data_IF_705157652286
#
_entry.id   IF_705157652286
#
_cell.length_a   1.000
_cell.length_b   1.000
_cell.length_c   1.000
_cell.angle_alpha   90.00
_cell.angle_beta   90.00
_cell.angle_gamma   90.00
#
_symmetry.space_group_name_H-M   'P 1'
#
loop_
_entity.id
_entity.type
_entity.pdbx_description
1 polymer ?
#
# COMPACT_ATOMS: atom_id res chain seq x y z
N UNK A 1 17.46 -27.13 -1.02
CA UNK A 1 16.55 -26.38 0.03
C UNK A 1 15.11 -25.99 -1.02
N UNK A 2 14.11 -26.45 -0.49
CA UNK A 2 12.72 -26.05 -0.72
C UNK A 2 12.18 -25.01 -0.74
N UNK A 3 11.86 -24.37 -1.14
CA UNK A 3 11.42 -22.58 -1.23
C UNK A 3 9.94 -23.00 -1.57
N UNK A 4 9.31 -22.28 -0.63
CA UNK A 4 7.71 -21.85 -0.20
C UNK A 4 7.55 -20.65 -0.38
N UNK A 5 6.15 -20.04 -1.75
CA UNK A 5 5.47 -18.98 -0.97
C UNK A 5 4.73 -18.91 0.17
N UNK A 6 5.22 -18.02 0.97
CA UNK A 6 4.13 -17.30 2.34
C UNK A 6 3.04 -15.91 2.11
N UNK A 7 2.07 -16.11 2.63
CA UNK A 7 1.30 -14.66 2.29
C UNK A 7 1.24 -14.85 3.76
N UNK A 8 1.67 -12.95 4.27
CA UNK A 8 1.63 -12.81 5.79
C UNK A 8 0.42 -11.14 5.76
N UNK A 9 -0.40 -11.03 6.53
CA UNK A 9 -0.87 -10.04 7.06
C UNK A 9 -1.23 -9.59 8.47
N UNK A 10 -0.10 -10.18 8.60
CA UNK A 10 0.00 -9.25 10.58
C UNK A 10 1.17 -9.23 11.25
N UNK A 11 1.52 -9.64 12.32
CA UNK A 11 2.78 -9.53 12.82
C UNK A 11 3.82 -9.97 12.16
N UNK A 12 4.06 -10.47 10.71
CA UNK A 12 5.42 -10.78 10.12
C UNK A 12 5.39 -10.05 9.06
N UNK A 13 4.39 -9.24 8.61
CA UNK A 13 4.34 -8.01 7.82
C UNK A 13 5.85 -7.27 8.07
N UNK A 14 6.70 -6.55 7.10
CA UNK A 14 7.54 -5.75 7.24
C UNK A 14 7.51 -4.51 8.01
N UNK A 15 8.58 -4.48 8.97
CA UNK A 15 8.54 -3.68 10.17
C UNK A 15 7.48 -3.96 11.35
N UNK A 16 6.35 -4.97 11.36
CA UNK A 16 5.95 -5.60 12.57
C UNK A 16 6.82 -6.44 13.17
N UNK A 17 6.61 -6.48 14.37
CA UNK A 17 6.96 -6.49 15.81
C UNK A 17 8.07 -8.56 15.25
N UNK A 18 7.36 -9.39 15.11
CA UNK A 18 8.39 -10.37 14.34
C UNK A 18 8.75 -10.50 13.53
N UNK A 19 8.50 -9.24 11.91
CA UNK A 19 9.20 -9.46 10.81
C UNK A 19 10.88 -9.80 10.90
N UNK A 20 11.71 -9.23 11.38
CA UNK A 20 13.08 -8.96 12.36
C UNK A 20 13.67 -10.76 12.27
N UNK A 21 12.90 -11.22 13.46
CA UNK A 21 13.63 -12.39 13.53
C UNK A 21 13.32 -13.49 12.97
N UNK A 22 12.10 -13.47 12.07
CA UNK A 22 11.75 -14.51 11.40
C UNK A 22 11.85 -14.15 9.82
N UNK A 23 11.17 -12.98 9.67
CA UNK A 23 11.12 -12.77 8.10
C UNK A 23 12.45 -11.69 7.29
N UNK A 24 13.37 -11.57 8.53
CA UNK A 24 14.89 -10.48 7.42
C UNK A 24 15.17 -10.54 6.17
N UNK A 25 15.81 -12.48 6.41
CA UNK A 25 16.47 -12.87 5.40
C UNK A 25 15.32 -13.87 4.14
N UNK A 26 14.09 -13.44 3.92
CA UNK A 26 13.21 -13.85 3.21
C UNK A 26 13.03 -12.86 1.67
N UNK A 27 12.90 -13.85 1.28
CA UNK A 27 12.64 -13.12 -0.20
C UNK A 27 11.55 -12.17 -0.72
N UNK A 28 10.87 -10.82 -0.52
CA UNK A 28 9.76 -10.38 -1.24
C UNK A 28 9.46 -11.06 -2.77
N UNK A 29 7.98 -11.64 -2.47
CA UNK A 29 7.87 -11.46 -4.05
C UNK A 29 6.73 -10.73 -4.41
N UNK A 30 6.10 -9.83 -3.50
CA UNK A 30 5.11 -8.68 -4.08
C UNK A 30 5.07 -7.78 -2.47
N UNK A 31 5.05 -7.20 -2.41
CA UNK A 31 5.15 -6.09 -1.22
C UNK A 31 3.46 -5.60 -1.05
N UNK A 32 2.92 -5.95 -2.07
CA UNK A 32 1.46 -5.79 -2.46
C UNK A 32 0.46 -6.88 -2.95
N UNK A 33 -0.08 -7.52 -1.80
CA UNK A 33 -0.54 -8.89 -2.36
C UNK A 33 -1.69 -8.51 -1.85
N UNK A 34 -2.88 -9.76 -1.79
CA UNK A 34 -4.48 -9.54 -1.50
C UNK A 34 -5.01 -11.32 -1.45
N UNK A 35 -5.62 -11.35 -0.56
CA UNK A 35 -6.72 -12.43 -0.55
C UNK A 35 -8.18 -12.17 -0.44
N UNK A 36 -9.04 -13.32 -1.11
CA UNK A 36 -10.59 -12.94 -0.39
C UNK A 36 -10.30 -13.44 0.96
N UNK A 37 -11.16 -12.51 2.08
CA UNK A 37 -11.31 -12.70 3.76
C UNK A 37 -11.49 -11.64 4.37
N UNK A 38 -11.59 -11.82 5.43
CA UNK A 38 -11.73 -11.34 6.41
C UNK A 38 -10.63 -11.50 7.56
N UNK A 39 -9.83 -9.87 8.32
CA UNK A 39 -9.22 -10.17 9.00
C UNK A 39 -9.90 -9.20 10.59
N UNK A 40 -9.60 -9.95 11.57
CA UNK A 40 -9.73 -9.61 13.02
C UNK A 40 -8.95 -9.15 13.94
N UNK A 41 -9.12 -8.50 15.19
CA UNK A 41 -8.09 -8.08 16.26
C UNK A 41 -9.01 -8.99 17.25
N UNK A 42 -6.87 -9.86 17.37
CA UNK A 42 -7.48 -11.14 18.78
C UNK A 42 -7.58 -10.14 20.00
N UNK A 43 -7.60 -8.77 20.33
CA UNK A 43 -7.02 -8.34 21.06
C UNK A 43 -5.73 -8.43 21.95
N UNK A 44 -4.90 -8.81 21.57
CA UNK A 44 -3.83 -9.90 22.11
C UNK A 44 -2.03 -9.25 21.39
N UNK A 45 -2.74 -8.22 20.51
CA UNK A 45 -1.64 -7.57 19.86
C UNK A 45 -1.34 -7.84 18.52
N UNK A 46 -1.87 -8.80 18.01
CA UNK A 46 -2.17 -9.61 16.27
C UNK A 46 -3.25 -9.91 15.74
N UNK A 47 -3.87 -9.98 15.04
CA UNK A 47 -4.62 -10.43 13.69
C UNK A 47 -4.72 -11.80 13.43
N UNK A 48 -5.97 -12.24 13.05
CA UNK A 48 -6.42 -13.62 12.60
C UNK A 48 -7.51 -13.39 11.11
N UNK A 49 -6.62 -13.97 10.32
CA UNK A 49 -7.58 -14.18 9.27
C UNK A 49 -8.43 -15.06 8.98
N UNK A 50 -9.84 -14.86 8.52
CA UNK A 50 -10.54 -15.89 7.86
C UNK A 50 -10.59 -15.72 6.56
N UNK A 51 -10.14 -16.69 5.19
CA UNK A 51 -10.11 -16.60 4.16
C UNK A 51 -11.37 -17.03 3.57
N UNK A 52 -12.18 -16.72 2.21
CA UNK A 52 -13.28 -17.09 1.69
C UNK A 52 -14.49 -16.12 2.08
N UNK A 53 -14.04 -15.36 2.86
CA UNK A 53 -15.39 -14.57 3.53
C UNK A 53 -15.39 -13.17 2.45
N UNK A 54 -16.95 -12.51 2.02
CA UNK A 54 -16.84 -11.46 1.19
C UNK A 54 -16.28 -10.43 1.76
N UNK A 55 -14.70 -9.99 1.75
CA UNK A 55 -13.93 -9.02 1.69
C UNK A 55 -12.78 -9.35 1.31
N UNK A 56 -11.71 -8.84 1.92
CA UNK A 56 -10.31 -8.30 1.21
C UNK A 56 -9.62 -8.32 2.52
N UNK A 57 -7.90 -9.04 2.92
CA UNK A 57 -7.66 -8.85 3.48
C UNK A 57 -5.97 -8.25 2.64
N UNK A 58 -5.18 -7.30 3.30
CA UNK A 58 -4.13 -7.08 2.29
C UNK A 58 -2.64 -7.11 3.07
N UNK A 59 -1.82 -7.58 2.48
CA UNK A 59 -0.51 -8.43 2.83
C UNK A 59 0.71 -8.50 1.94
N UNK A 60 1.51 -9.06 2.22
CA UNK A 60 2.83 -9.17 1.62
C UNK A 60 2.89 -10.55 1.16
N UNK A 61 3.75 -10.74 0.08
CA UNK A 61 3.80 -12.01 -0.33
C UNK A 61 5.66 -12.36 -0.04
N UNK A 62 6.29 -13.33 0.35
CA UNK A 62 7.15 -14.24 0.26
C UNK A 62 7.88 -15.40 -0.40
N UNK A 63 9.47 -15.42 -0.76
CA UNK A 63 9.50 -16.72 -0.52
C UNK A 63 10.61 -16.81 0.66
N UNK A 64 10.30 -18.45 1.15
CA UNK A 64 10.94 -18.94 2.50
C UNK A 64 11.29 -20.06 1.77
N UNK A 65 12.40 -20.28 3.21
CA UNK A 65 12.98 -21.54 3.18
C UNK A 65 12.11 -22.68 4.08
N UNK A 66 12.60 -23.99 3.93
CA UNK A 66 11.30 -24.74 5.04
C UNK A 66 11.77 -24.57 6.21
N UNK A 67 13.08 -24.24 6.78
CA UNK A 67 14.11 -23.67 7.72
C UNK A 67 13.16 -22.37 8.40
N UNK A 68 12.86 -21.48 7.89
CA UNK A 68 12.17 -20.54 8.01
C UNK A 68 10.30 -20.80 8.55
N UNK A 69 10.08 -21.73 7.67
CA UNK A 69 8.59 -22.31 7.75
C UNK A 69 8.38 -22.77 8.97
N UNK A 70 9.69 -23.39 9.59
CA UNK A 70 9.18 -24.71 10.58
C UNK A 70 8.78 -23.18 11.81
N UNK A 71 9.90 -22.06 11.70
CA UNK A 71 9.86 -21.46 12.94
C UNK A 71 8.85 -21.17 13.05
N UNK A 72 8.01 -20.18 11.82
CA UNK A 72 6.96 -19.57 11.57
C UNK A 72 5.76 -20.94 12.26
N UNK A 73 5.94 -21.71 11.74
CA UNK A 73 5.14 -22.78 12.25
C UNK A 73 4.83 -22.48 13.66
N UNK A 74 6.16 -22.80 14.35
CA UNK A 74 5.99 -22.37 15.96
C UNK A 74 5.52 -20.81 16.53
N UNK A 75 5.85 -20.28 15.96
CA UNK A 75 5.45 -19.19 16.53
C UNK A 75 3.83 -18.62 16.40
N UNK A 76 3.16 -19.33 15.04
CA UNK A 76 2.12 -19.63 14.51
C UNK A 76 1.29 -21.05 15.10
N UNK A 77 1.49 -21.14 16.57
CA UNK A 77 0.83 -22.37 17.13
C UNK A 77 -0.59 -21.95 17.65
N UNK A 78 -1.27 -22.56 17.31
CA UNK A 78 -2.53 -22.51 17.53
C UNK A 78 -3.69 -21.79 15.94
N UNK A 79 -3.14 -21.37 14.99
CA UNK A 79 -3.50 -21.38 13.69
C UNK A 79 -3.72 -22.46 12.74
N UNK A 80 -4.31 -22.37 11.98
CA UNK A 80 -4.77 -23.59 10.69
C UNK A 80 -3.95 -23.14 9.94
N UNK A 81 -2.45 -23.59 8.88
CA UNK A 81 -2.27 -23.64 8.30
C UNK A 81 -2.45 -24.14 6.69
N UNK A 82 -2.99 -23.16 5.77
CA UNK A 82 -3.53 -23.27 4.95
C UNK A 82 -2.52 -23.30 3.36
N UNK A 83 -2.69 -23.62 2.10
CA UNK A 83 -2.52 -22.96 1.01
C UNK A 83 -3.68 -22.04 0.53
N UNK A 84 -3.67 -21.03 0.19
CA UNK A 84 -4.74 -20.16 -0.62
C UNK A 84 -4.34 -19.32 -2.29
N UNK A 85 -4.73 -18.77 -2.82
CA UNK A 85 -4.72 -18.11 -3.80
C UNK A 85 -4.67 -16.76 -3.77
N UNK A 86 -3.54 -15.97 -3.53
CA UNK A 86 -2.66 -14.38 -3.21
C UNK A 86 -2.71 -14.54 -4.69
N UNK A 87 -3.95 -12.99 -4.59
CA UNK A 87 -3.88 -11.89 -6.02
C UNK A 87 -2.80 -10.97 -5.46
N UNK A 88 -1.74 -10.54 -6.70
CA UNK A 88 -0.69 -9.66 -6.32
C UNK A 88 -1.06 -8.86 -7.91
N UNK A 89 -0.50 -7.50 -8.16
CA UNK A 89 -0.48 -6.60 -9.35
C UNK A 89 -0.21 -7.64 -10.47
N UNK A 90 1.03 -8.39 -10.27
CA UNK A 90 1.20 -8.99 -11.14
C UNK A 90 1.00 -10.35 -11.64
N UNK A 91 -0.19 -11.02 -10.83
CA UNK A 91 -0.87 -12.17 -10.70
C UNK A 91 -1.36 -13.01 -10.32
N UNK A 92 -1.95 -14.06 -10.06
CA UNK A 92 -2.43 -14.90 -9.29
C UNK A 92 -0.92 -15.90 -8.89
N UNK A 93 -0.70 -15.95 -7.32
CA UNK A 93 0.13 -17.11 -6.80
C UNK A 93 -0.39 -17.97 -5.44
N UNK A 94 -0.40 -19.47 -5.77
CA UNK A 94 -1.10 -20.01 -4.76
C UNK A 94 0.56 -20.52 -3.76
N UNK A 95 0.14 -19.83 -2.36
CA UNK A 95 0.82 -19.69 -0.95
C UNK A 95 0.42 -19.91 0.14
N UNK A 96 1.09 -20.29 0.67
CA UNK A 96 1.01 -20.69 2.18
C UNK A 96 0.18 -19.93 2.89
N UNK A 97 -0.18 -19.77 3.78
CA UNK A 97 -0.88 -18.36 4.87
C UNK A 97 -1.42 -19.19 6.57
N UNK A 98 -1.58 -18.95 7.66
CA UNK A 98 -2.12 -18.89 8.84
C UNK A 98 -3.25 -18.18 9.04
N UNK A 99 -4.17 -19.39 9.27
CA UNK A 99 -5.80 -18.65 9.44
C UNK A 99 -6.32 -19.22 10.65
N UNK A 100 -7.64 -18.57 10.71
CA UNK A 100 -8.67 -19.37 11.75
C UNK A 100 -10.05 -19.66 11.45
N UNK A 101 -10.62 -20.59 11.90
CA UNK A 101 -11.54 -20.86 11.57
C UNK A 101 -12.80 -19.95 11.91
N UNK A 102 -13.78 -20.30 10.88
CA UNK A 102 -14.71 -18.98 10.91
C UNK A 102 -15.44 -19.15 12.30
N UNK A 103 -15.62 -19.78 12.99
CA UNK A 103 -16.23 -20.18 14.02
C UNK A 103 -15.47 -19.85 15.38
N UNK A 104 -14.51 -19.64 15.78
CA UNK A 104 -13.49 -18.88 16.52
C UNK A 104 -13.07 -17.61 16.12
N UNK A 105 -13.85 -16.76 14.99
CA UNK A 105 -13.61 -15.38 14.88
C UNK A 105 -14.70 -14.47 15.56
N UNK A 106 -15.75 -14.87 15.40
CA UNK A 106 -17.32 -15.12 15.63
C UNK A 106 -17.51 -13.78 16.89
N UNK A 107 -16.49 -14.11 18.06
CA UNK A 107 -16.15 -13.15 18.80
C UNK A 107 -15.41 -11.88 18.55
N UNK A 108 -14.68 -11.96 17.45
CA UNK A 108 -13.84 -11.09 17.76
C UNK A 108 -14.34 -9.94 16.84
N UNK A 109 -13.02 -8.33 16.77
CA UNK A 109 -13.38 -7.35 16.11
C UNK A 109 -12.75 -7.11 15.06
N UNK A 110 -13.87 -7.25 13.82
CA UNK A 110 -13.75 -6.66 12.49
C UNK A 110 -12.66 -5.42 12.05
N UNK A 111 -11.27 -5.87 11.41
CA UNK A 111 -10.57 -4.73 10.92
C UNK A 111 -11.50 -4.90 9.65
N UNK A 112 -12.60 -3.88 9.56
CA UNK A 112 -13.08 -3.39 7.92
C UNK A 112 -12.31 -3.31 7.14
N UNK A 113 -11.01 -2.92 7.19
CA UNK A 113 -10.50 -2.03 6.06
C UNK A 113 -9.18 -3.70 5.73
N UNK A 114 -9.34 -3.91 6.24
CA UNK A 114 -8.74 -5.83 5.62
C UNK A 114 -7.04 -5.76 5.75
N UNK A 115 -6.32 -4.31 6.13
CA UNK A 115 -5.44 -3.60 6.22
C UNK A 115 -4.84 -3.84 7.79
N UNK A 116 -3.66 -4.62 8.26
CA UNK A 116 -3.13 -4.73 9.98
C UNK A 116 -3.10 -2.98 10.15
N UNK A 117 -1.50 -2.69 9.12
CA UNK A 117 -0.66 -1.63 9.45
C UNK A 117 -1.87 -0.42 9.31
N UNK A 118 -2.87 -0.46 8.26
CA UNK A 118 -4.14 0.61 8.41
C UNK A 118 -4.94 0.76 9.85
N UNK A 119 -5.03 -0.39 10.25
CA UNK A 119 -5.65 -0.68 11.62
C UNK A 119 -4.91 0.04 12.86
N UNK A 120 -3.18 -0.71 12.95
CA UNK A 120 -2.42 0.01 13.95
C UNK A 120 -2.10 1.18 14.06
N UNK A 121 -2.26 2.15 12.72
CA UNK A 121 -2.12 3.93 12.53
C UNK A 121 -3.39 4.14 13.19
N UNK A 122 -4.51 3.84 13.52
CA UNK A 122 -5.68 4.37 13.70
C UNK A 122 -5.94 4.29 15.07
N UNK A 123 -5.47 2.63 15.42
CA UNK A 123 -5.51 2.55 16.94
C UNK A 123 -4.70 3.33 17.77
N UNK A 124 -3.45 3.59 17.28
CA UNK A 124 -2.03 4.26 17.48
C UNK A 124 -2.08 5.91 17.61
N UNK A 125 -2.76 6.43 16.71
CA UNK A 125 -3.01 8.03 16.59
C UNK A 125 -2.02 8.52 16.60
N UNK A 126 -0.87 7.70 15.75
CA UNK A 126 0.73 9.09 16.27
C UNK A 126 0.57 10.43 15.98
N UNK A 127 1.25 11.25 17.12
CA UNK A 127 1.15 12.71 16.38
C UNK A 127 1.39 12.76 14.81
N UNK A 128 2.13 12.68 14.51
CA UNK A 128 2.36 13.01 12.95
C UNK A 128 2.48 11.16 11.97
N UNK A 129 2.55 11.27 10.88
CA UNK A 129 3.00 10.20 10.42
C UNK A 129 3.63 10.99 8.70
N UNK A 130 4.36 9.45 8.05
CA UNK A 130 4.67 10.26 6.92
C UNK A 130 3.95 9.65 5.28
N UNK A 131 3.59 10.99 4.67
CA UNK A 131 2.52 10.65 3.62
C UNK A 131 3.18 10.36 2.52
N UNK A 132 3.35 9.61 1.33
CA UNK A 132 3.78 9.47 -0.05
C UNK A 132 2.82 10.00 -1.30
N UNK A 133 3.11 10.83 -1.79
CA UNK A 133 2.25 11.54 -2.49
C UNK A 133 2.75 10.98 -4.28
N UNK A 134 2.33 10.58 -5.21
CA UNK A 134 2.96 10.27 -6.58
C UNK A 134 2.16 10.65 -7.59
N UNK A 135 0.96 11.48 -7.43
CA UNK A 135 -0.01 12.26 -8.14
C UNK A 135 -0.50 13.56 -8.08
N UNK A 136 -1.38 14.19 -8.28
CA UNK A 136 -2.10 15.26 -7.93
C UNK A 136 -2.21 15.73 -6.30
N UNK A 137 -1.33 14.91 -5.16
CA UNK A 137 -0.95 15.13 -4.29
C UNK A 137 0.43 15.64 -3.93
N UNK A 138 0.97 15.85 -4.98
CA UNK A 138 2.27 16.61 -5.29
C UNK A 138 2.19 18.19 -5.21
N UNK A 139 0.87 18.46 -5.98
CA UNK A 139 0.54 19.90 -5.81
C UNK A 139 -0.67 20.55 -4.32
N UNK A 140 -0.34 21.98 -4.22
CA UNK A 140 -1.10 22.25 -3.21
C UNK A 140 -2.20 22.78 -3.27
N UNK A 141 -2.70 23.01 -4.95
CA UNK A 141 -3.85 23.91 -5.06
C UNK A 141 -5.26 23.21 -4.25
N UNK A 142 -5.61 22.06 -4.65
CA UNK A 142 -6.54 21.16 -4.25
C UNK A 142 -6.15 21.24 -2.43
N UNK A 143 -5.38 21.03 -1.85
CA UNK A 143 -4.99 21.35 -0.44
C UNK A 143 -5.39 22.48 0.24
N UNK A 144 -4.88 24.00 -0.47
CA UNK A 144 -5.46 25.33 -0.59
C UNK A 144 -6.85 25.70 -0.66
N UNK A 145 -7.36 24.98 -1.77
CA UNK A 145 -9.15 24.95 -1.99
C UNK A 145 -10.12 24.38 -0.98
N UNK A 146 -9.45 23.04 -0.21
CA UNK A 146 -10.14 22.44 0.97
C UNK A 146 -9.34 23.04 2.32
N UNK A 147 -8.58 23.92 2.19
CA UNK A 147 -8.55 25.31 3.61
C UNK A 147 -7.49 23.89 4.65
N UNK A 148 -6.86 22.81 3.72
CA UNK A 148 -6.25 22.19 4.83
C UNK A 148 -4.63 22.01 4.15
N UNK A 149 -4.13 23.11 3.78
CA UNK A 149 -2.88 23.28 2.85
C UNK A 149 -1.79 23.63 4.40
N UNK A 150 -2.26 23.98 5.69
CA UNK A 150 -1.92 24.02 6.83
C UNK A 150 -0.71 22.48 7.15
N UNK A 151 -1.60 21.42 7.05
CA UNK A 151 -1.34 20.24 7.32
C UNK A 151 -0.43 19.43 6.20
N UNK A 152 -0.28 20.10 5.34
CA UNK A 152 1.38 19.69 4.23
C UNK A 152 2.23 20.59 3.81
N UNK A 153 2.57 21.62 5.04
CA UNK A 153 4.20 22.63 5.20
C UNK A 153 4.96 21.52 5.51
N UNK A 154 5.20 20.78 6.12
CA UNK A 154 6.28 19.70 6.00
C UNK A 154 6.60 18.80 5.38
N UNK A 155 7.46 19.15 4.00
CA UNK A 155 7.74 18.60 3.11
C UNK A 155 9.12 18.19 3.21
N UNK A 156 9.38 16.81 3.25
CA UNK A 156 10.44 16.21 3.39
C UNK A 156 11.62 15.95 2.35
N UNK A 157 10.63 15.80 1.02
CA UNK A 157 11.06 16.25 -0.08
C UNK A 157 10.92 15.38 -1.53
N UNK A 158 11.23 15.20 -2.38
CA UNK A 158 11.13 14.03 -3.38
C UNK A 158 12.02 12.92 -2.84
N UNK A 159 11.18 11.83 -3.35
CA UNK A 159 12.13 10.16 -2.96
C UNK A 159 11.17 9.35 -3.57
N UNK A 160 12.05 8.22 -4.32
CA UNK A 160 12.32 7.37 -4.71
C UNK A 160 11.46 5.87 -4.39
N UNK A 161 10.88 5.64 -5.05
CA UNK A 161 10.15 3.99 -4.68
C UNK A 161 10.52 3.02 -5.97
N UNK A 162 11.13 1.88 -5.20
CA UNK A 162 11.79 1.00 -6.25
C UNK A 162 10.78 -0.42 -5.76
N UNK A 163 10.33 -1.21 -7.25
CA UNK A 163 9.27 -2.00 -6.93
C UNK A 163 7.69 -1.52 -7.98
N UNK A 164 7.92 -0.49 -8.22
CA UNK A 164 6.61 0.37 -8.92
C UNK A 164 6.67 1.45 -9.63
N UNK A 165 5.74 0.89 -10.82
CA UNK A 165 5.89 2.16 -11.54
C UNK A 165 4.24 2.84 -11.45
N UNK A 166 4.29 4.43 -11.66
CA UNK A 166 3.35 5.53 -11.49
C UNK A 166 2.41 5.43 -13.18
N UNK A 167 1.38 4.72 -12.83
CA UNK A 167 0.53 4.56 -14.31
C UNK A 167 -0.93 5.35 -13.90
N UNK A 168 -1.61 5.00 -15.04
CA UNK A 168 -3.05 6.10 -14.70
C UNK A 168 -4.12 4.65 -15.05
N UNK A 169 -4.21 4.49 -14.12
CA UNK A 169 -5.58 3.17 -13.89
C UNK A 169 -6.26 2.94 -13.38
N UNK A 170 -6.99 4.42 -13.15
CA UNK A 170 -8.20 4.48 -12.38
C UNK A 170 -8.90 5.54 -13.28
N UNK A 171 -9.86 4.70 -14.03
CA UNK A 171 -10.52 5.43 -15.29
C UNK A 171 -11.90 6.37 -14.46
N UNK A 172 -12.28 7.72 -15.18
CA UNK A 172 -13.07 7.92 -15.05
C UNK A 172 -13.85 8.98 -15.83
N UNK A 173 -14.87 9.64 -15.98
CA UNK A 173 -15.47 10.06 -17.55
C UNK A 173 -14.44 11.11 -18.12
N UNK A 174 -14.03 11.83 -17.59
CA UNK A 174 -12.54 12.93 -18.21
C UNK A 174 -11.37 12.34 -18.50
N UNK A 175 -11.39 10.77 -18.16
CA UNK A 175 -9.73 10.52 -17.99
C UNK A 175 -9.66 10.16 -16.79
N UNK A 176 -8.38 9.40 -16.99
CA UNK A 176 -7.52 8.87 -15.79
C UNK A 176 -6.96 9.27 -14.49
N UNK A 177 -6.83 8.79 -13.59
CA UNK A 177 -5.99 9.19 -12.50
C UNK A 177 -4.89 8.50 -11.99
N UNK A 178 -3.78 9.14 -11.18
CA UNK A 178 -2.66 7.93 -10.87
C UNK A 178 -2.54 6.90 -10.70
N UNK A 179 -1.92 5.96 -10.08
CA UNK A 179 -1.94 4.79 -9.32
C UNK A 179 0.05 4.56 -9.14
N UNK A 180 -0.26 3.45 -8.42
CA UNK A 180 1.09 2.58 -8.46
C UNK A 180 0.79 1.49 -8.63
N UNK A 181 1.85 0.76 -9.57
CA UNK A 181 1.58 -0.65 -9.91
C UNK A 181 2.79 -1.12 -9.44
N UNK A 182 2.93 -2.68 -8.74
CA UNK A 182 4.02 -3.11 -8.29
C UNK A 182 4.45 -4.22 -9.24
N UNK A 183 5.29 -3.19 -10.49
CA UNK A 183 5.65 -4.00 -11.71
C UNK A 183 7.40 -4.33 -11.92
N UNK A 184 7.88 -3.85 -10.85
CA UNK A 184 9.32 -3.85 -11.12
C UNK A 184 10.04 -2.63 -11.31
N UNK A 185 9.50 -1.59 -11.84
CA UNK A 185 9.89 -0.53 -11.98
C UNK A 185 10.16 0.45 -10.81
N UNK A 186 10.48 1.82 -11.30
CA UNK A 186 10.83 3.07 -9.87
C UNK A 186 9.93 4.08 -10.47
N UNK A 187 9.41 4.43 -9.30
CA UNK A 187 8.50 5.70 -9.26
C UNK A 187 9.35 6.52 -8.64
N UNK A 188 8.95 7.79 -8.34
CA UNK A 188 9.26 9.31 -7.72
C UNK A 188 7.77 9.93 -7.42
N UNK A 189 7.93 10.78 -6.07
CA UNK A 189 6.90 11.13 -5.41
C UNK A 189 7.42 12.03 -4.24
N UNK A 190 6.15 13.19 -3.72
CA UNK A 190 6.82 13.90 -2.39
C UNK A 190 6.09 13.31 -1.80
N UNK A 191 7.48 13.01 -0.23
CA UNK A 191 6.87 12.54 0.95
C UNK A 191 6.92 13.85 2.23
N UNK A 192 5.41 13.98 2.52
CA UNK A 192 5.06 14.88 3.68
C UNK A 192 5.33 14.26 4.74
N UNK A 193 5.61 14.92 5.99
CA UNK A 193 5.12 14.58 7.25
C UNK A 193 3.71 15.50 7.51
N UNK A 194 2.86 14.89 8.21
CA UNK A 194 1.40 15.22 7.78
C UNK A 194 1.02 15.01 9.68
N UNK A 195 0.35 15.60 10.26
CA UNK A 195 -0.40 15.46 11.85
C UNK A 195 -0.85 14.07 11.42
N UNK A 196 -1.76 13.70 12.55
CA UNK A 196 -2.65 12.26 12.36
C UNK A 196 -4.13 13.56 11.86
N UNK A 197 -4.66 14.38 12.32
CA UNK A 197 -5.56 14.72 11.87
C UNK A 197 -5.67 15.26 10.41
N UNK A 198 -4.92 15.07 9.71
CA UNK A 198 -4.85 15.18 8.21
C UNK A 198 -5.29 13.92 7.59
N UNK A 199 -5.43 12.64 8.28
CA UNK A 199 -5.83 11.51 7.85
C UNK A 199 -7.19 11.11 7.32
N UNK A 200 -8.28 12.46 7.61
CA UNK A 200 -9.87 12.34 7.74
C UNK A 200 -9.73 12.53 5.90
N UNK A 201 -9.37 13.98 5.80
CA UNK A 201 -9.29 14.45 4.20
C UNK A 201 -8.31 13.48 3.56
N UNK A 202 -7.07 13.17 4.06
CA UNK A 202 -6.97 12.05 2.63
C UNK A 202 -8.04 10.66 2.54
N UNK A 203 -8.34 10.47 3.12
CA UNK A 203 -9.52 9.10 3.15
C UNK A 203 -10.81 9.66 1.91
N UNK A 204 -10.93 10.92 2.44
CA UNK A 204 -12.01 11.33 2.17
C UNK A 204 -11.83 11.86 0.42
N UNK A 205 -10.39 12.54 0.46
CA UNK A 205 -9.46 12.71 -1.02
C UNK A 205 -9.42 11.49 -1.29
N UNK A 206 -9.16 10.48 -1.30
CA UNK A 206 -8.77 9.09 -1.85
C UNK A 206 -9.94 8.06 -2.24
N UNK A 207 -11.10 8.68 -1.67
CA UNK A 207 -12.41 7.68 -1.59
C UNK A 207 -12.36 6.47 -1.24
N UNK A 208 -11.83 6.53 -0.23
CA UNK A 208 -11.13 5.25 0.41
C UNK A 208 -12.77 4.46 0.85
N UNK A 209 -13.69 4.76 1.66
CA UNK A 209 -14.91 4.28 1.40
C UNK A 209 -15.99 4.08 0.48
N UNK A 210 -15.54 4.40 -0.45
CA UNK A 210 -16.24 4.88 -2.20
C UNK A 210 -15.53 3.56 -3.09
N UNK A 211 -14.53 2.73 -2.04
CA UNK A 211 -13.99 1.86 -2.81
C UNK A 211 -12.93 2.13 -3.96
N UNK A 212 -12.37 3.46 -4.17
CA UNK A 212 -11.76 4.09 -4.94
C UNK A 212 -10.26 3.11 -4.78
N UNK A 213 -9.30 4.10 -4.16
CA UNK A 213 -8.47 3.54 -3.21
C UNK A 213 -8.28 3.41 -1.85
N UNK A 214 -7.31 2.35 -1.86
CA UNK A 214 -7.06 1.83 -0.36
C UNK A 214 -5.96 2.39 0.35
N UNK A 215 -5.51 2.65 1.03
CA UNK A 215 -4.54 2.60 1.97
C UNK A 215 -3.73 1.28 1.53
N UNK A 216 -2.09 2.31 1.48
CA UNK A 216 -0.80 1.09 1.63
C UNK A 216 -0.30 1.53 2.33
N UNK A 217 1.33 1.21 2.34
CA UNK A 217 2.19 1.70 3.07
C UNK A 217 3.53 0.62 2.37
N UNK A 218 4.68 2.30 2.35
CA UNK A 218 5.66 1.63 1.45
C UNK A 218 6.75 2.71 2.32
N UNK A 219 8.09 1.81 1.72
CA UNK A 219 9.20 2.53 1.99
C UNK A 219 9.94 3.53 1.38
N UNK A 220 10.35 4.93 1.54
CA UNK A 220 10.57 5.08 0.43
C UNK A 220 11.89 6.32 0.75
N UNK A 221 12.65 5.99 -0.05
CA UNK A 221 13.85 6.16 -0.31
C UNK A 221 14.21 7.92 -0.38
N UNK A 222 15.14 8.83 0.24
CA UNK A 222 15.70 10.40 -0.26
C UNK A 222 17.05 10.47 0.13
N UNK A 223 17.72 10.68 -0.63
CA UNK A 223 19.48 10.30 -0.30
C UNK A 223 19.56 9.39 0.10
N UNK A 224 20.56 9.11 1.18
CA UNK A 224 20.50 7.44 2.19
C UNK A 224 19.57 7.09 2.63
N UNK A 225 18.73 7.95 3.51
CA UNK A 225 17.89 7.87 4.09
C UNK A 225 16.58 7.06 3.75
N UNK A 226 16.43 5.93 4.38
CA UNK A 226 15.28 5.16 4.31
C UNK A 226 13.94 6.14 5.44
N UNK A 227 12.96 5.80 4.64
CA UNK A 227 11.30 6.79 5.31
C UNK A 227 10.50 5.54 5.75
N UNK A 228 10.55 4.73 6.55
CA UNK A 228 9.81 2.91 6.57
C UNK A 228 8.35 3.80 6.77
N UNK A 229 7.27 2.69 6.30
CA UNK A 229 5.69 2.34 7.09
C UNK A 229 5.07 3.76 6.02
N UNK A 230 5.69 4.43 5.30
CA UNK A 230 4.83 5.54 4.85
C UNK A 230 3.41 5.71 4.23
N UNK A 231 2.14 5.87 4.53
CA UNK A 231 1.22 5.73 3.77
C UNK A 231 1.00 6.74 2.75
N UNK A 232 0.90 5.87 1.58
CA UNK A 232 0.12 6.20 0.45
C UNK A 232 -1.08 5.18 -0.04
N UNK A 233 -1.60 5.57 -1.24
CA UNK A 233 -2.84 5.25 -1.76
C UNK A 233 -3.01 4.18 -2.81
N UNK A 234 -3.84 3.42 -2.99
CA UNK A 234 -3.17 2.79 -4.83
C UNK A 234 -5.15 1.72 -5.15
N UNK A 235 -4.97 2.25 -6.56
CA UNK A 235 -6.29 1.72 -6.72
C UNK A 235 -6.62 0.44 -6.46
N UNK A 236 -7.66 0.48 -6.11
CA UNK A 236 -8.65 -1.09 -5.97
C UNK A 236 -8.57 -1.63 -7.35
N UNK A 237 -9.46 -1.21 -8.34
CA UNK A 237 -9.96 -1.40 -9.29
C UNK A 237 -9.45 -0.96 -10.28
N UNK A 238 -8.29 -1.46 -10.85
CA UNK A 238 -6.82 -0.35 -12.01
C UNK A 238 -7.74 -1.75 -13.06
N UNK A 239 -7.69 -0.36 -13.83
CA UNK A 239 -8.23 -0.41 -15.60
C UNK A 239 -6.85 -0.42 -16.29
N UNK A 240 -7.24 -0.41 -17.93
CA UNK A 240 -6.36 -0.31 -18.86
C UNK A 240 -6.31 0.99 -18.54
N UNK A 241 -4.68 1.54 -18.65
CA UNK A 241 -3.94 3.00 -18.91
C UNK A 241 -4.79 3.97 -20.33
N UNK A 242 -5.45 5.13 -19.74
CA UNK A 242 -5.64 5.86 -20.59
C UNK A 242 -5.32 7.34 -19.63
N UNK A 243 -5.23 8.32 -20.98
CA UNK A 243 -4.44 9.86 -20.49
C UNK A 243 -5.30 10.43 -19.51
N UNK A 244 -4.36 11.01 -18.68
CA UNK A 244 -5.60 12.07 -17.74
C UNK A 244 -5.31 13.24 -18.60
N UNK A 245 -6.84 13.74 -17.58
CA UNK A 245 -7.57 15.03 -18.18
C UNK A 245 -6.02 16.03 -18.07
N UNK A 246 -6.47 17.01 -18.92
CA UNK A 246 -5.39 18.12 -18.67
C UNK A 246 -5.22 19.18 -17.72
N UNK A 247 -6.62 19.07 -17.10
CA UNK A 247 -6.15 19.77 -15.90
C UNK A 247 -5.55 18.82 -14.15
N UNK A 248 -5.86 17.26 -14.54
CA UNK A 248 -5.14 16.90 -13.36
C UNK A 248 -3.92 16.48 -13.68
N UNK A 249 -3.53 16.65 -15.23
CA UNK A 249 -2.35 16.74 -15.41
C UNK A 249 -1.19 17.61 -15.12
N UNK A 250 -2.11 19.13 -15.29
CA UNK A 250 -1.26 20.07 -14.56
C UNK A 250 -0.99 19.92 -13.14
N UNK A 251 -1.91 19.20 -12.46
CA UNK A 251 -1.38 19.46 -10.59
C UNK A 251 -0.42 18.32 -10.56
N UNK A 252 -0.20 16.88 -11.33
CA UNK A 252 1.48 16.34 -11.88
C UNK A 252 2.40 16.84 -11.86
N UNK A 253 1.98 17.56 -13.41
CA UNK A 253 3.24 18.46 -13.54
C UNK A 253 3.89 19.23 -12.73
N UNK A 254 2.78 20.19 -12.25
CA UNK A 254 3.47 21.16 -10.94
C UNK A 254 4.49 21.02 -9.86
N UNK A 255 3.56 20.01 -9.37
CA UNK A 255 3.85 18.85 -8.32
C UNK A 255 5.66 18.47 -8.65
N UNK A 256 6.01 17.78 -9.74
CA UNK A 256 6.79 17.13 -10.28
C UNK A 256 7.86 18.05 -10.43
N UNK A 257 7.85 19.30 -11.13
CA UNK A 257 8.38 20.27 -11.17
C UNK A 257 9.31 21.21 -9.94
N UNK A 258 8.71 20.68 -8.54
CA UNK A 258 9.34 21.70 -7.66
C UNK A 258 10.12 20.75 -7.20
N UNK A 259 9.53 18.94 -7.39
CA UNK A 259 10.29 18.09 -6.01
C UNK A 259 11.08 17.03 -6.76
N UNK A 260 10.42 16.66 -7.88
CA UNK A 260 10.75 14.97 -8.62
C UNK A 260 12.64 15.66 -9.75
N UNK A 261 13.42 14.37 -9.67
CA UNK A 261 13.92 14.41 -10.75
C UNK A 261 14.40 14.82 -11.85
N UNK A 262 14.71 15.48 -12.59
CA UNK A 262 14.55 15.94 -14.23
C UNK A 262 14.53 14.67 -15.17
N UNK A 263 15.11 13.32 -15.16
CA UNK A 263 15.01 12.03 -15.68
C UNK A 263 13.24 11.78 -15.47
N UNK A 264 12.79 11.36 -13.95
CA UNK A 264 11.90 11.42 -13.78
C UNK A 264 10.65 12.17 -14.28
N UNK A 265 10.53 13.38 -14.12
CA UNK A 265 9.73 14.84 -15.06
C UNK A 265 9.40 14.21 -16.29
N UNK A 266 10.54 14.08 -17.17
CA UNK A 266 10.92 13.84 -18.68
C UNK A 266 10.14 12.23 -18.75
N UNK A 267 10.27 11.38 -18.22
CA UNK A 267 9.39 10.19 -18.12
C UNK A 267 8.37 10.24 -17.80
N UNK A 268 7.51 10.61 -17.11
CA UNK A 268 6.23 10.87 -16.19
C UNK A 268 5.56 11.42 -17.43
N UNK A 269 6.01 12.74 -17.95
CA UNK A 269 5.61 13.15 -19.50
C UNK A 269 5.17 12.69 -20.40
N UNK A 270 6.61 11.99 -20.71
CA UNK A 270 6.07 10.93 -21.98
C UNK A 270 5.12 9.85 -21.90
N UNK A 271 4.86 9.59 -20.72
CA UNK A 271 4.25 8.48 -20.12
C UNK A 271 2.48 8.53 -20.46
N UNK A 272 2.52 10.00 -20.21
CA UNK A 272 0.91 10.52 -20.58
C UNK A 272 0.45 10.87 -21.85
N UNK A 273 2.15 11.43 -22.78
CA UNK A 273 1.74 11.45 -23.85
C UNK A 273 1.58 10.53 -24.68
N UNK A 274 1.86 9.48 -24.50
CA UNK A 274 1.23 7.97 -25.16
C UNK A 274 0.56 7.52 -25.06
N UNK A 275 -0.65 7.73 -24.04
CA UNK A 275 -1.44 7.43 -23.26
C UNK A 275 -2.78 7.43 -24.60
N UNK A 276 -4.04 6.78 -24.95
CA UNK A 276 -5.09 7.22 -25.34
C UNK A 276 -5.66 7.93 -24.64
N UNK A 277 -6.02 9.08 -25.40
CA UNK A 277 -6.97 10.41 -25.07
C UNK A 277 -8.43 9.51 -25.16
N UNK A 278 -9.65 9.70 -23.72
CA UNK A 278 -10.77 9.34 -24.13
C UNK A 278 -11.64 9.70 -24.68
#
# INVERSE_FOLDING_TARGET
MTMNALFVYGTLLKHEEHHEAYMKESKPLAKSAWISGRIYDTGQGYPACVPEEKGTVYGELYEITDDTLNKIDLLEEGYDKQVVDVMTDQGLVAAITYTLRKQNASVLKEIESGCWKEYRLWQQKPVSFYYFAYGSCMDDARFKLAEVDHYFKEIIGGGALNGFTTRFTLVRPDGSRADMVEDGGETEGVLYEVPFDAIRYLYKREGVNEGTYRPAFVDIKIGDQIYEDCLTFLVLQKSEEIAPPGHYRSEIEKGADLYLSEAFRKKIRSHMDSLIKP
#
